data_IF_226827224874
#
_entry.id   IF_226827224874
#
_cell.length_a   1.000
_cell.length_b   1.000
_cell.length_c   1.000
_cell.angle_alpha   90.00
_cell.angle_beta   90.00
_cell.angle_gamma   90.00
#
_symmetry.space_group_name_H-M   'P 1'
#
loop_
_entity.id
_entity.type
_entity.pdbx_description
1 polymer ?
#
# COMPACT_ATOMS: atom_id res chain seq x y z
N UNK A 1 -15.41 16.02 -28.30
CA UNK A 1 -15.48 14.86 -27.26
C UNK A 1 -15.67 15.45 -26.03
N UNK A 2 -16.91 15.24 -25.03
CA UNK A 2 -17.57 15.71 -24.29
C UNK A 2 -16.12 15.09 -22.85
N UNK A 3 -15.38 16.18 -22.20
CA UNK A 3 -14.90 15.90 -20.86
C UNK A 3 -14.48 14.59 -20.33
N UNK A 4 -16.32 13.68 -20.03
CA UNK A 4 -16.19 12.56 -19.59
C UNK A 4 -16.15 11.68 -20.46
N UNK A 5 -16.17 12.22 -22.18
CA UNK A 5 -15.52 10.75 -23.01
C UNK A 5 -13.88 10.43 -23.07
N UNK A 6 -13.21 11.61 -22.62
CA UNK A 6 -11.74 11.52 -22.80
C UNK A 6 -11.50 11.21 -21.84
N UNK A 7 -11.74 11.11 -20.40
CA UNK A 7 -11.36 10.45 -19.27
C UNK A 7 -11.81 9.15 -19.20
N UNK A 8 -12.98 8.48 -19.75
CA UNK A 8 -13.47 7.32 -20.05
C UNK A 8 -12.86 6.63 -21.02
N UNK A 9 -11.98 6.67 -21.97
CA UNK A 9 -10.97 6.61 -23.29
C UNK A 9 -9.91 6.35 -22.40
N UNK A 10 -8.71 7.32 -21.48
CA UNK A 10 -7.78 7.27 -20.76
C UNK A 10 -7.93 6.21 -19.53
N UNK A 11 -8.99 5.99 -18.98
CA UNK A 11 -9.30 4.82 -18.00
C UNK A 11 -9.46 3.42 -18.68
N UNK A 12 -9.92 3.63 -19.90
CA UNK A 12 -9.69 2.30 -20.72
C UNK A 12 -8.54 1.63 -21.22
N UNK A 13 -7.61 3.09 -21.58
CA UNK A 13 -6.35 2.49 -22.20
C UNK A 13 -5.03 2.39 -21.09
N UNK A 14 -5.56 2.68 -19.72
CA UNK A 14 -4.72 2.51 -18.58
C UNK A 14 -5.37 1.35 -18.18
N UNK A 15 -6.40 0.38 -18.08
CA UNK A 15 -6.74 -0.39 -17.50
C UNK A 15 -6.76 -2.06 -18.40
N UNK A 16 -6.52 -1.39 -20.22
CA UNK A 16 -5.71 -2.33 -20.90
C UNK A 16 -4.07 -2.57 -21.05
N UNK A 17 -3.52 -1.48 -20.74
CA UNK A 17 -1.86 -1.10 -20.08
C UNK A 17 -1.76 -2.12 -18.87
N UNK A 18 -2.55 -2.26 -17.91
CA UNK A 18 -3.13 -3.01 -17.09
C UNK A 18 -2.61 -4.75 -16.94
N UNK A 19 -3.84 -4.98 -18.02
CA UNK A 19 -3.98 -6.70 -18.23
C UNK A 19 -2.83 -7.28 -19.02
N UNK A 20 -1.81 -6.72 -19.38
CA UNK A 20 -0.47 -7.56 -19.47
C UNK A 20 0.34 -7.21 -18.53
N UNK A 21 0.51 -6.53 -18.28
CA UNK A 21 1.28 -6.78 -16.42
C UNK A 21 0.52 -7.26 -15.91
N UNK A 22 -0.41 -8.08 -15.23
CA UNK A 22 -1.14 -8.64 -14.29
C UNK A 22 -1.06 -10.01 -15.37
N UNK A 23 -1.13 -10.13 -16.17
CA UNK A 23 -1.40 -11.63 -16.93
C UNK A 23 0.27 -12.57 -16.93
N UNK A 24 1.68 -11.52 -16.92
CA UNK A 24 2.83 -11.54 -17.08
C UNK A 24 3.04 -11.88 -15.63
N UNK A 25 2.65 -11.32 -14.52
CA UNK A 25 3.06 -11.88 -13.22
C UNK A 25 2.08 -13.16 -12.66
N UNK A 26 0.44 -13.43 -13.41
CA UNK A 26 0.37 -14.64 -13.45
C UNK A 26 0.98 -15.57 -13.65
N UNK A 27 1.53 -15.44 -14.67
CA UNK A 27 2.74 -16.31 -15.88
C UNK A 27 3.98 -16.45 -14.61
N UNK A 28 4.23 -15.64 -14.53
CA UNK A 28 5.80 -15.63 -13.80
C UNK A 28 5.45 -16.55 -12.11
N UNK A 29 3.77 -16.09 -11.70
CA UNK A 29 4.08 -17.15 -10.76
C UNK A 29 3.70 -18.42 -10.86
N UNK A 30 2.86 -18.89 -11.87
CA UNK A 30 2.94 -19.82 -12.53
C UNK A 30 4.00 -20.87 -12.57
N UNK A 31 5.14 -19.81 -13.04
CA UNK A 31 6.59 -20.52 -12.87
C UNK A 31 7.64 -20.78 -11.68
N UNK A 32 6.97 -19.31 -11.10
CA UNK A 32 7.77 -19.67 -9.45
C UNK A 32 6.83 -20.97 -8.87
N UNK A 33 6.13 -21.16 -9.02
CA UNK A 33 5.44 -22.44 -8.17
C UNK A 33 6.06 -23.95 -8.72
N UNK A 34 6.49 -23.72 -9.99
CA UNK A 34 6.49 -25.42 -10.45
C UNK A 34 8.24 -25.14 -10.75
N UNK A 35 8.80 -23.88 -10.64
CA UNK A 35 10.33 -24.04 -9.92
C UNK A 35 10.73 -24.15 -8.30
N UNK A 36 9.23 -24.48 -7.57
CA UNK A 36 9.94 -24.31 -5.81
C UNK A 36 9.98 -25.80 -6.19
N UNK A 37 11.10 -26.26 -4.87
CA UNK A 37 10.96 -27.84 -4.29
C UNK A 37 9.95 -28.85 -4.34
N UNK A 38 9.27 -29.28 -4.29
CA UNK A 38 7.97 -30.18 -4.10
C UNK A 38 6.29 -29.58 -4.80
N UNK A 39 5.74 -30.21 -4.55
CA UNK A 39 4.45 -30.19 -5.30
C UNK A 39 3.10 -30.05 -4.16
N UNK A 40 2.08 -29.51 -4.59
CA UNK A 40 0.79 -29.66 -3.13
C UNK A 40 0.38 -31.10 -3.17
N UNK A 41 0.85 -32.23 -3.52
CA UNK A 41 1.08 -33.33 -2.72
C UNK A 41 1.87 -33.30 -2.21
N UNK A 42 3.07 -33.11 -1.84
CA UNK A 42 4.28 -33.39 -1.40
C UNK A 42 4.01 -32.44 -0.13
N UNK A 43 3.39 -31.40 0.19
CA UNK A 43 2.80 -30.62 1.33
C UNK A 43 1.65 -31.25 1.94
N UNK A 44 1.02 -32.03 1.69
CA UNK A 44 -0.06 -32.47 1.87
C UNK A 44 0.09 -33.98 2.72
N UNK A 45 1.51 -34.39 1.56
CA UNK A 45 2.24 -35.90 2.58
C UNK A 45 2.81 -35.45 3.58
N UNK A 46 3.35 -34.54 3.39
CA UNK A 46 4.37 -33.91 4.73
C UNK A 46 3.22 -33.60 5.89
N UNK A 47 2.40 -32.90 5.86
CA UNK A 47 1.59 -32.49 6.95
C UNK A 47 0.36 -34.13 7.78
N UNK A 48 0.08 -34.68 6.87
CA UNK A 48 -0.46 -35.76 7.37
C UNK A 48 0.70 -37.17 7.39
N UNK A 49 1.60 -36.85 8.00
CA UNK A 49 2.49 -37.88 8.72
C UNK A 49 3.23 -38.72 7.75
N UNK A 50 2.44 -39.14 6.75
CA UNK A 50 2.90 -40.15 5.56
C UNK A 50 1.84 -40.59 4.80
N UNK A 51 2.49 -40.23 3.07
CA UNK A 51 1.39 -40.58 2.21
C UNK A 51 2.24 -41.69 1.56
N UNK A 52 1.20 -43.22 0.97
CA UNK A 52 1.64 -43.84 0.38
C UNK A 52 2.10 -43.27 -1.15
N UNK A 53 3.11 -43.49 -1.84
CA UNK A 53 3.57 -43.59 -2.90
C UNK A 53 2.44 -43.31 -4.24
N UNK A 54 1.44 -44.60 -4.11
CA UNK A 54 0.19 -44.51 -4.95
C UNK A 54 -0.88 -43.64 -4.75
N UNK A 55 -0.76 -42.73 -3.13
CA UNK A 55 -2.11 -42.24 -3.27
C UNK A 55 -1.25 -40.43 -3.26
N UNK A 56 -0.67 -40.45 -3.22
CA UNK A 56 0.22 -39.19 -3.75
C UNK A 56 0.33 -39.27 -5.15
N UNK A 57 0.78 -40.51 -5.84
CA UNK A 57 0.04 -40.43 -7.45
C UNK A 57 -0.74 -40.24 -7.96
N UNK A 58 -2.06 -40.64 -7.30
CA UNK A 58 -3.10 -40.39 -7.67
C UNK A 58 -3.80 -38.82 -7.33
N UNK A 59 -3.08 -38.43 -6.41
CA UNK A 59 -3.38 -36.97 -6.38
C UNK A 59 -3.13 -35.75 -7.36
N UNK A 60 -1.58 -36.70 -7.71
CA UNK A 60 -0.85 -35.85 -8.35
C UNK A 60 -1.71 -35.49 -10.09
N UNK A 61 -2.47 -36.62 -10.36
CA UNK A 61 -3.57 -36.94 -11.27
C UNK A 61 -4.49 -36.29 -11.13
N UNK A 62 -5.02 -36.39 -9.90
CA UNK A 62 -6.04 -35.44 -9.31
C UNK A 62 -6.13 -33.46 -9.69
N UNK A 63 -4.87 -33.69 -9.56
CA UNK A 63 -4.87 -31.69 -9.28
C UNK A 63 -4.03 -31.17 -10.61
N UNK A 64 -4.34 -32.60 -11.90
CA UNK A 64 -3.52 -32.48 -12.94
C UNK A 64 -2.16 -32.28 -13.28
N UNK A 65 -1.68 -32.71 -12.16
CA UNK A 65 0.61 -32.29 -12.41
C UNK A 65 0.93 -33.48 -13.40
N UNK A 66 0.63 -34.01 -13.63
CA UNK A 66 0.53 -35.03 -14.56
C UNK A 66 0.77 -34.58 -16.09
N UNK A 67 0.09 -33.28 -16.54
CA UNK A 67 -0.45 -32.58 -17.63
C UNK A 67 0.76 -31.92 -17.90
N UNK A 68 0.68 -31.76 -19.63
CA UNK A 68 2.25 -30.68 -20.14
C UNK A 68 2.06 -29.07 -19.45
N UNK A 69 3.06 -28.95 -19.53
CA UNK A 69 3.21 -27.92 -19.02
C UNK A 69 2.27 -26.30 -19.52
N UNK A 70 1.91 -26.28 -20.93
CA UNK A 70 0.87 -25.38 -21.30
C UNK A 70 -0.41 -25.55 -20.83
N UNK A 71 -0.66 -26.98 -20.31
CA UNK A 71 -2.40 -27.17 -19.95
C UNK A 71 -2.83 -27.02 -18.70
N UNK A 72 -1.56 -27.10 -17.89
CA UNK A 72 -1.48 -26.36 -16.48
C UNK A 72 -1.06 -25.01 -16.21
N UNK A 73 -0.68 -24.35 -17.09
CA UNK A 73 -0.98 -23.01 -17.32
C UNK A 73 -2.53 -22.28 -17.88
N UNK A 74 -3.00 -23.33 -18.77
CA UNK A 74 -4.41 -22.72 -18.87
C UNK A 74 -5.75 -23.17 -17.51
N UNK A 75 -4.83 -24.32 -17.13
CA UNK A 75 -5.87 -24.02 -15.56
C UNK A 75 -5.65 -23.19 -14.85
N UNK A 76 -4.49 -22.74 -14.46
CA UNK A 76 -4.20 -21.93 -13.55
C UNK A 76 -4.37 -20.55 -13.86
N UNK A 77 -4.39 -20.49 -15.27
CA UNK A 77 -5.05 -18.98 -15.56
C UNK A 77 -7.10 -18.81 -15.25
N UNK A 78 -6.99 -20.07 -15.61
CA UNK A 78 -8.96 -20.15 -15.60
C UNK A 78 -8.96 -20.25 -13.97
N UNK A 79 -8.62 -20.81 -13.25
CA UNK A 79 -8.57 -20.65 -11.30
C UNK A 79 -8.36 -19.55 -11.39
N UNK A 80 -7.50 -18.58 -11.73
CA UNK A 80 -7.06 -17.50 -11.50
C UNK A 80 -8.26 -16.25 -11.81
N UNK A 81 -8.71 -16.42 -12.99
CA UNK A 81 -9.89 -15.70 -13.47
C UNK A 81 -11.25 -16.06 -12.66
N UNK A 82 -11.84 -17.41 -12.00
CA UNK A 82 -12.45 -16.90 -11.31
C UNK A 82 -12.28 -17.21 -10.07
N UNK A 83 -11.40 -16.93 -9.36
CA UNK A 83 -10.67 -15.57 -8.32
C UNK A 83 -10.90 -17.18 -7.05
N UNK A 84 -10.26 -18.26 -7.89
CA UNK A 84 -10.15 -19.44 -6.76
C UNK A 84 -8.75 -19.54 -7.06
N UNK A 85 -7.85 -19.01 -5.90
CA UNK A 85 -6.33 -19.06 -5.58
C UNK A 85 -5.90 -20.13 -5.37
N UNK A 86 -6.41 -21.22 -5.10
CA UNK A 86 -6.21 -22.46 -4.42
C UNK A 86 -5.95 -22.35 -2.52
N UNK A 87 -5.64 -23.35 -1.96
CA UNK A 87 -5.87 -23.70 -0.88
C UNK A 87 -4.04 -23.54 0.23
N UNK A 88 -4.80 -23.14 1.53
CA UNK A 88 -3.70 -22.70 2.25
C UNK A 88 -3.61 -24.10 3.02
N UNK A 89 -2.82 -24.86 2.52
CA UNK A 89 -2.88 -25.92 3.95
C UNK A 89 -2.83 -25.56 5.32
N UNK A 90 -1.80 -24.74 5.40
CA UNK A 90 -1.20 -24.64 7.22
C UNK A 90 -2.42 -23.90 7.72
N UNK A 91 -3.33 -23.19 6.96
CA UNK A 91 -4.44 -22.39 7.12
C UNK A 91 -6.01 -22.88 7.70
N UNK A 92 -5.65 -24.14 6.73
CA UNK A 92 -7.08 -24.90 6.99
C UNK A 92 -7.76 -23.83 5.53
N UNK A 93 -7.51 -23.09 5.11
CA UNK A 93 -8.80 -22.59 4.16
C UNK A 93 -8.41 -22.10 2.81
N UNK A 94 -9.23 -21.47 1.99
CA UNK A 94 -9.14 -21.03 0.89
C UNK A 94 -8.39 -19.46 0.86
N UNK A 95 -7.53 -19.63 0.29
CA UNK A 95 -6.02 -18.29 -0.16
C UNK A 95 -7.39 -17.62 -0.11
N UNK A 96 -8.01 -16.82 -1.12
CA UNK A 96 -8.61 -15.73 -1.27
C UNK A 96 -9.76 -15.67 -0.69
N UNK A 97 -9.91 -16.07 0.42
CA UNK A 97 -10.80 -16.20 1.96
C UNK A 97 -9.58 -15.23 2.63
N UNK A 98 -8.35 -16.05 2.77
CA UNK A 98 -7.51 -15.48 4.02
C UNK A 98 -7.10 -14.34 3.70
N UNK A 99 -7.05 -14.02 2.29
CA UNK A 99 -6.69 -12.81 1.80
C UNK A 99 -7.39 -11.60 2.06
N UNK A 100 -9.24 -11.79 1.50
CA UNK A 100 -10.06 -11.18 1.67
C UNK A 100 -10.46 -10.50 3.35
N UNK A 101 -10.11 -11.26 4.12
CA UNK A 101 -10.29 -11.20 5.51
C UNK A 101 -8.72 -10.08 6.00
N UNK A 102 -8.01 -10.07 5.47
CA UNK A 102 -6.70 -9.28 5.72
C UNK A 102 -6.61 -8.12 4.74
N UNK A 103 -7.39 -8.43 3.87
CA UNK A 103 -7.05 -7.12 2.84
C UNK A 103 -7.74 -5.76 3.50
N UNK A 104 -8.39 -5.48 3.75
CA UNK A 104 -9.67 -4.94 4.74
C UNK A 104 -8.58 -4.25 5.81
N UNK A 105 -7.93 -4.66 6.95
CA UNK A 105 -7.31 -4.06 7.62
C UNK A 105 -5.89 -3.58 7.04
N UNK A 106 -5.13 -4.15 6.23
CA UNK A 106 -4.14 -3.42 5.42
C UNK A 106 -4.64 -2.48 5.02
N UNK A 107 -5.61 -2.22 3.97
CA UNK A 107 -6.59 -0.73 3.17
C UNK A 107 -7.23 0.48 4.08
N UNK A 108 -6.86 -0.44 5.45
CA UNK A 108 -7.54 0.97 6.47
C UNK A 108 -6.30 1.58 7.19
N UNK A 109 -5.28 0.47 7.75
CA UNK A 109 -3.75 0.95 7.96
C UNK A 109 -3.05 2.44 6.44
N UNK A 110 -2.85 1.76 5.42
CA UNK A 110 -2.36 2.36 4.26
C UNK A 110 -3.13 3.46 4.19
N UNK A 111 -4.55 3.59 3.76
CA UNK A 111 -5.31 4.57 3.56
C UNK A 111 -5.26 5.69 4.41
N UNK A 112 -5.50 5.68 6.03
CA UNK A 112 -5.20 6.45 6.91
C UNK A 112 -3.59 6.43 6.95
N UNK A 113 -3.21 6.12 6.65
CA UNK A 113 -1.25 6.65 6.62
C UNK A 113 -1.04 7.60 5.77
N UNK A 114 -1.41 7.37 4.12
CA UNK A 114 -1.49 8.08 3.11
C UNK A 114 -2.03 9.74 3.74
N UNK A 115 -3.38 9.58 3.89
CA UNK A 115 -4.00 10.39 4.28
C UNK A 115 -3.43 11.32 5.25
N UNK A 116 -3.05 11.16 6.47
CA UNK A 116 -2.49 11.98 7.21
C UNK A 116 -0.93 12.27 6.87
N UNK A 117 0.08 11.13 6.25
CA UNK A 117 1.35 11.86 6.08
C UNK A 117 1.42 12.74 4.99
N UNK A 118 0.70 12.85 3.92
CA UNK A 118 0.06 14.03 2.64
C UNK A 118 -0.42 14.85 3.41
N UNK A 119 -1.28 15.25 4.34
CA UNK A 119 -2.09 15.96 4.57
C UNK A 119 -1.09 16.81 5.48
N UNK A 120 -0.32 16.01 6.67
CA UNK A 120 0.40 17.15 7.37
C UNK A 120 1.63 17.01 6.49
N UNK A 121 2.18 16.10 5.79
CA UNK A 121 3.41 16.61 4.74
C UNK A 121 3.60 18.01 4.21
N UNK A 122 1.80 17.96 3.55
CA UNK A 122 2.36 19.40 2.58
C UNK A 122 1.92 20.68 3.95
N UNK A 123 1.24 20.60 4.66
CA UNK A 123 1.05 21.66 5.62
C UNK A 123 2.51 22.16 5.96
N UNK A 124 3.65 21.14 6.87
CA UNK A 124 4.66 21.22 7.02
C UNK A 124 5.72 21.77 6.34
N UNK A 125 5.93 21.11 4.82
CA UNK A 125 6.40 21.53 3.85
C UNK A 125 5.75 23.12 3.38
N UNK A 126 4.51 23.71 2.96
CA UNK A 126 4.37 24.94 3.07
C UNK A 126 4.83 25.87 3.60
N UNK A 127 4.46 25.37 5.36
CA UNK A 127 5.06 26.29 6.40
C UNK A 127 6.68 26.50 6.39
N UNK A 128 7.27 25.36 6.20
CA UNK A 128 9.02 25.62 5.74
C UNK A 128 9.27 26.38 4.74
N UNK A 129 8.43 26.21 3.37
CA UNK A 129 8.90 26.89 2.35
C UNK A 129 8.74 28.34 2.08
N UNK A 130 7.15 29.30 3.34
CA UNK A 130 6.92 30.38 3.20
C UNK A 130 7.43 30.91 3.92
N UNK A 131 8.52 30.20 5.25
CA UNK A 131 9.12 31.07 6.14
C UNK A 131 10.72 30.04 5.85
N UNK A 132 11.40 30.04 4.99
CA UNK A 132 12.41 30.18 4.46
C UNK A 132 13.42 30.77 5.35
N UNK A 133 14.92 29.83 5.80
CA UNK A 133 16.12 30.37 6.39
C UNK A 133 15.30 31.06 7.88
N UNK A 134 13.90 30.39 8.12
CA UNK A 134 13.50 30.60 10.19
C UNK A 134 13.46 29.96 10.68
N UNK A 135 13.54 29.95 11.87
CA UNK A 135 14.51 28.75 13.35
C UNK A 135 12.78 27.57 12.71
N UNK A 136 11.66 28.00 12.03
CA UNK A 136 10.80 27.44 12.10
C UNK A 136 11.11 26.19 10.74
N UNK A 137 11.59 26.46 9.68
CA UNK A 137 12.03 26.01 8.32
C UNK A 137 13.14 25.07 9.29
N UNK A 138 14.00 25.56 10.05
CA UNK A 138 15.08 24.80 10.57
C UNK A 138 14.16 23.49 11.34
N UNK A 139 13.54 24.16 12.30
CA UNK A 139 12.97 23.09 13.14
C UNK A 139 12.32 22.14 12.30
N UNK A 140 10.91 22.39 11.32
CA UNK A 140 10.32 21.05 10.30
C UNK A 140 11.22 20.28 10.00
N UNK A 141 12.79 20.31 9.24
CA UNK A 141 13.50 20.30 8.47
C UNK A 141 13.86 19.28 9.59
N UNK A 142 15.23 19.56 10.81
CA UNK A 142 15.02 18.60 11.95
C UNK A 142 14.21 17.75 12.06
N UNK A 143 13.01 18.24 12.34
CA UNK A 143 12.04 16.54 12.71
C UNK A 143 12.29 15.75 11.56
N UNK A 144 11.72 16.28 10.21
CA UNK A 144 11.52 15.52 9.06
C UNK A 144 12.36 14.55 8.88
N UNK A 145 14.05 15.05 9.12
CA UNK A 145 16.11 14.56 9.22
C UNK A 145 15.04 13.01 10.15
N UNK A 146 15.18 13.30 11.82
CA UNK A 146 14.99 12.61 12.91
C UNK A 146 13.85 11.63 12.49
N UNK A 147 12.86 11.89 11.91
CA UNK A 147 11.56 11.01 11.55
C UNK A 147 12.16 9.76 10.44
N UNK A 148 13.11 10.66 9.51
CA UNK A 148 13.24 9.44 8.55
C UNK A 148 14.53 8.81 8.70
N UNK A 149 15.44 9.46 9.44
CA UNK A 149 16.48 8.86 9.66
C UNK A 149 16.37 7.70 11.11
N UNK A 150 15.23 7.76 11.80
CA UNK A 150 14.87 7.00 12.45
C UNK A 150 14.09 5.22 12.02
N UNK A 151 14.57 4.06 12.99
CA UNK A 151 14.31 3.20 11.99
C UNK A 151 12.56 2.54 12.54
N UNK A 152 11.99 2.17 11.45
CA UNK A 152 10.89 2.24 11.51
C UNK A 152 9.93 1.65 12.81
N UNK A 153 10.47 0.35 13.17
CA UNK A 153 9.99 -0.47 13.98
C UNK A 153 10.65 0.13 15.38
N UNK A 154 11.46 0.57 15.69
CA UNK A 154 12.02 1.77 17.07
C UNK A 154 11.31 2.11 17.07
N UNK A 155 10.95 3.48 16.17
CA UNK A 155 9.20 3.92 16.51
C UNK A 155 8.53 3.40 16.66
N UNK A 156 7.66 2.23 16.78
CA UNK A 156 6.39 1.74 16.75
C UNK A 156 7.08 1.41 18.19
N UNK A 157 7.96 0.75 18.28
CA UNK A 157 8.09 0.00 19.72
C UNK A 157 7.96 1.59 20.73
N UNK A 158 8.59 2.17 20.49
CA UNK A 158 8.62 3.63 21.82
C UNK A 158 7.39 4.16 21.42
N UNK A 159 6.34 4.25 20.36
CA UNK A 159 4.78 4.77 20.46
C UNK A 159 4.44 3.76 22.00
N UNK A 160 4.69 2.20 21.57
CA UNK A 160 3.81 1.46 22.90
C UNK A 160 4.21 1.87 24.02
N UNK A 161 5.91 1.95 23.87
CA UNK A 161 6.48 2.03 25.23
C UNK A 161 5.81 3.17 25.91
N UNK A 162 5.89 4.41 25.59
CA UNK A 162 5.11 5.80 25.84
C UNK A 162 3.50 5.89 25.98
N UNK A 163 2.97 5.68 24.57
CA UNK A 163 1.75 5.89 24.96
C UNK A 163 0.82 4.99 25.45
N UNK A 164 1.20 3.31 24.85
CA UNK A 164 0.02 2.34 25.72
C UNK A 164 0.81 1.97 27.13
N UNK A 165 2.11 1.70 26.98
CA UNK A 165 2.80 1.23 28.59
C UNK A 165 2.88 2.28 29.59
N UNK A 166 3.33 3.63 29.14
CA UNK A 166 3.34 4.45 30.56
C UNK A 166 2.43 5.35 30.90
N UNK A 167 1.38 5.96 29.61
CA UNK A 167 0.35 6.34 29.34
C UNK A 167 -0.71 6.19 29.76
N UNK A 168 -0.64 4.74 29.03
CA UNK A 168 -2.26 4.21 28.80
C UNK A 168 -3.44 4.48 27.85
N UNK A 169 -3.07 5.96 26.92
CA UNK A 169 -3.72 6.30 26.36
C UNK A 169 -4.43 5.05 25.12
N UNK A 170 -3.34 4.11 24.68
CA UNK A 170 -3.33 3.63 23.74
C UNK A 170 -3.28 2.04 23.90
N UNK A 171 -4.20 1.15 23.19
CA UNK A 171 -3.63 0.13 23.07
C UNK A 171 -2.07 -0.33 22.41
N UNK A 172 -2.04 -1.82 23.29
CA UNK A 172 -0.47 -2.36 22.51
C UNK A 172 -0.43 -3.21 21.26
N UNK A 173 -1.26 -3.52 21.00
CA UNK A 173 -1.34 -4.97 19.96
C UNK A 173 -2.83 -5.17 19.39
N UNK A 174 -3.05 -5.33 18.13
CA UNK A 174 -4.13 -5.89 17.64
C UNK A 174 -4.91 -5.16 17.11
N UNK A 175 -6.10 -5.31 16.78
CA UNK A 175 -6.97 -4.09 15.34
C UNK A 175 -8.43 -4.14 16.26
N UNK A 176 -8.34 -4.51 17.78
CA UNK A 176 -9.62 -4.66 18.42
C UNK A 176 -9.64 -5.49 19.47
N UNK A 177 -10.48 -5.11 20.33
CA UNK A 177 -10.55 -5.86 21.64
C UNK A 177 -11.45 -6.93 21.48
N UNK A 178 -11.28 -8.36 21.25
CA UNK A 178 -11.84 -9.21 21.16
C UNK A 178 -13.09 -9.66 22.25
N UNK A 179 -12.09 -9.65 23.14
CA UNK A 179 -13.03 -9.35 24.44
C UNK A 179 -13.86 -8.94 24.88
N UNK A 180 -14.01 -8.00 24.48
CA UNK A 180 -15.07 -6.93 24.98
C UNK A 180 -16.42 -6.65 23.82
N UNK A 181 -16.12 -7.55 23.14
CA UNK A 181 -17.35 -7.62 21.88
C UNK A 181 -18.60 -6.27 21.51
N UNK A 182 -17.93 -5.06 20.92
CA UNK A 182 -18.16 -4.26 21.00
C UNK A 182 -18.80 -4.41 19.39
N UNK A 183 -19.75 -3.93 19.53
CA UNK A 183 -20.97 -4.23 18.27
C UNK A 183 -21.20 -2.06 18.05
N UNK A 184 -21.31 -2.61 16.64
CA UNK A 184 -21.80 -1.19 16.17
C UNK A 184 -20.71 0.69 15.99
N UNK A 185 -20.93 1.17 16.80
CA UNK A 185 -20.52 2.45 16.57
C UNK A 185 -19.23 2.05 18.01
N UNK A 186 -18.96 1.09 19.16
CA UNK A 186 -17.95 0.95 20.11
C UNK A 186 -16.90 0.51 19.51
N UNK A 187 -17.28 -0.47 18.29
CA UNK A 187 -16.77 -1.14 17.36
C UNK A 187 -15.30 -0.40 16.63
N UNK A 188 -16.25 0.61 15.77
CA UNK A 188 -15.48 1.52 15.27
C UNK A 188 -14.50 2.19 15.87
N UNK A 189 -15.33 2.81 16.95
CA UNK A 189 -14.20 3.98 17.93
C UNK A 189 -12.96 3.00 18.51
N UNK A 190 -13.17 1.40 19.36
CA UNK A 190 -12.35 0.60 19.16
C UNK A 190 -10.94 0.36 18.22
N UNK A 191 -11.35 0.20 17.32
CA UNK A 191 -10.77 -0.02 15.79
C UNK A 191 -10.21 1.34 15.65
N UNK A 192 -10.76 2.51 15.83
CA UNK A 192 -10.21 3.88 15.50
C UNK A 192 -8.43 3.86 17.10
N UNK A 193 -9.32 3.55 18.43
CA UNK A 193 -7.96 3.30 19.22
C UNK A 193 -6.62 2.43 18.68
N UNK A 194 -7.13 1.22 18.00
CA UNK A 194 -5.98 0.52 17.41
C UNK A 194 -5.07 1.07 16.59
N UNK A 195 -5.88 1.80 15.79
CA UNK A 195 -5.14 1.64 14.46
C UNK A 195 -4.30 3.41 14.37
N UNK A 196 -4.33 4.13 15.69
CA UNK A 196 -3.65 5.94 15.73
C UNK A 196 -2.15 5.49 16.13
N UNK A 197 -1.53 4.52 17.12
CA UNK A 197 -0.17 4.37 16.74
C UNK A 197 0.48 3.80 15.39
N UNK A 198 -0.29 2.78 14.57
CA UNK A 198 0.30 1.98 13.75
C UNK A 198 0.20 3.20 12.60
N UNK A 199 -0.92 3.88 12.76
CA UNK A 199 -0.94 4.99 11.66
C UNK A 199 0.01 5.93 11.78
N UNK A 200 0.66 6.44 13.04
CA UNK A 200 1.14 7.52 12.78
C UNK A 200 2.49 6.84 12.98
N UNK A 201 3.05 5.82 13.57
CA UNK A 201 4.45 4.96 13.28
C UNK A 201 4.54 5.50 11.62
N UNK A 202 3.84 4.63 11.14
CA UNK A 202 4.08 4.49 9.81
C UNK A 202 3.99 6.01 8.87
N UNK A 203 2.92 7.06 9.47
CA UNK A 203 3.21 7.97 8.91
C UNK A 203 4.44 9.17 8.94
N UNK A 204 5.37 9.04 9.74
CA UNK A 204 6.02 9.64 10.27
C UNK A 204 7.41 9.18 9.73
N UNK A 205 7.37 8.43 8.73
CA UNK A 205 8.76 8.23 7.90
C UNK A 205 7.89 8.94 6.50
N UNK A 206 6.44 8.41 5.74
CA UNK A 206 6.42 9.45 4.75
C UNK A 206 5.65 11.09 5.05
N UNK A 207 5.69 11.53 5.88
CA UNK A 207 5.40 12.79 6.66
C UNK A 207 6.78 13.79 6.16
N UNK A 208 7.87 12.75 6.43
CA UNK A 208 9.50 13.17 5.91
C UNK A 208 9.69 13.78 4.44
N UNK A 209 9.48 12.81 3.72
CA UNK A 209 9.14 13.24 2.19
C UNK A 209 8.22 13.72 1.65
N UNK A 210 7.03 13.86 2.44
CA UNK A 210 6.32 14.86 1.90
C UNK A 210 6.66 15.94 1.93
N UNK A 211 6.77 16.53 3.31
CA UNK A 211 7.22 18.24 3.89
C UNK A 211 8.31 18.34 2.80
N UNK A 212 9.75 17.47 2.43
CA UNK A 212 10.54 18.03 1.72
C UNK A 212 10.31 18.38 0.23
N UNK A 213 9.29 17.10 0.12
CA UNK A 213 9.40 17.32 -1.51
C UNK A 213 8.24 18.86 -1.77
N UNK A 214 7.03 18.57 -0.83
CA UNK A 214 6.74 20.10 -0.82
C UNK A 214 7.42 21.54 -0.60
N UNK A 215 8.09 21.32 0.13
CA UNK A 215 9.11 22.26 0.74
C UNK A 215 9.90 22.68 -0.52
N UNK A 216 10.18 21.90 -1.56
CA UNK A 216 11.33 22.15 -2.53
C UNK A 216 10.91 22.64 -3.66
N UNK A 217 9.26 21.47 -3.99
CA UNK A 217 8.48 22.44 -5.23
C UNK A 217 8.16 23.66 -5.03
N UNK A 218 7.79 23.94 -3.72
CA UNK A 218 7.17 25.11 -3.41
C UNK A 218 8.06 26.23 -4.02
N UNK A 219 9.57 26.05 -2.98
CA UNK A 219 10.90 26.83 -3.49
C UNK A 219 11.25 27.29 -5.10
N UNK A 220 10.76 26.30 -5.90
CA UNK A 220 11.30 26.24 -7.23
C UNK A 220 9.78 26.88 -7.66
N UNK A 221 8.87 26.37 -7.34
CA UNK A 221 7.54 27.20 -8.53
C UNK A 221 7.78 28.85 -7.62
N UNK A 222 7.95 29.28 -6.71
CA UNK A 222 8.16 30.27 -6.42
C UNK A 222 9.30 31.13 -7.40
N UNK A 223 10.49 30.65 -8.06
CA UNK A 223 11.58 30.96 -8.64
C UNK A 223 10.58 31.30 -10.57
N UNK A 224 9.40 31.29 -10.66
CA UNK A 224 9.30 30.65 -11.79
C UNK A 224 8.57 32.61 -12.12
N UNK A 225 8.39 32.42 -13.60
CA UNK A 225 8.34 34.01 -13.87
C UNK A 225 6.91 34.44 -13.79
N UNK A 226 5.88 32.86 -13.74
CA UNK A 226 4.52 33.60 -13.44
C UNK A 226 4.34 34.36 -12.24
N UNK A 227 5.35 34.20 -11.11
CA UNK A 227 4.99 34.63 -10.31
C UNK A 227 6.05 36.39 -9.97
N UNK A 228 6.90 36.60 -11.00
CA UNK A 228 7.29 37.79 -11.30
C UNK A 228 5.85 38.51 -11.49
N UNK A 229 5.07 37.87 -12.45
CA UNK A 229 4.10 38.40 -13.22
C UNK A 229 3.18 38.93 -12.75
N UNK A 230 2.55 37.97 -11.42
CA UNK A 230 1.75 37.66 -10.62
C UNK A 230 2.15 39.03 -9.83
N UNK A 231 3.08 38.94 -9.23
CA UNK A 231 3.53 40.32 -8.31
C UNK A 231 3.02 41.89 -9.08
N UNK A 232 3.89 41.93 -10.43
CA UNK A 232 3.94 43.16 -11.18
C UNK A 232 2.42 43.36 -11.32
N UNK A 233 1.18 42.25 -11.63
CA UNK A 233 -0.13 42.61 -11.38
C UNK A 233 -0.75 42.97 -10.41
N UNK A 234 0.41 43.23 -8.66
CA UNK A 234 -0.48 43.85 -7.89
C UNK A 234 -1.13 42.79 -6.81
N UNK A 235 -0.93 41.25 -6.88
CA UNK A 235 -1.37 40.28 -6.17
C UNK A 235 -0.43 40.73 -4.97
N UNK A 236 -1.02 39.93 -4.27
CA UNK A 236 -0.34 39.56 -2.58
C UNK A 236 0.30 38.33 -2.64
N UNK A 237 1.17 38.38 -1.51
CA UNK A 237 1.95 37.34 -1.64
C UNK A 237 1.19 35.76 -1.03
N UNK A 238 -0.01 36.36 -0.39
CA UNK A 238 -0.76 35.26 0.05
C UNK A 238 -1.86 34.58 -1.08
N UNK A 239 -2.09 35.53 -1.72
CA UNK A 239 -2.93 35.11 -3.41
C UNK A 239 -1.89 34.10 -4.14
N UNK A 240 -0.42 34.73 -4.47
CA UNK A 240 0.45 34.02 -5.36
C UNK A 240 0.65 32.77 -4.97
N UNK A 241 0.92 32.14 -3.65
CA UNK A 241 1.15 31.14 -2.33
C UNK A 241 -0.23 30.26 -2.88
N UNK A 242 -1.16 30.33 -2.19
CA UNK A 242 -2.40 29.32 -2.33
C UNK A 242 -2.69 29.59 -3.46
N UNK A 243 -3.34 30.20 -4.31
CA UNK A 243 -3.73 30.46 -5.60
C UNK A 243 -2.65 29.90 -6.73
N UNK A 244 -2.16 30.00 -6.99
CA UNK A 244 -0.58 29.91 -8.05
C UNK A 244 0.37 28.79 -7.31
N UNK A 245 1.32 29.07 -6.99
CA UNK A 245 2.50 28.53 -6.48
C UNK A 245 2.09 27.35 -5.86
N UNK A 246 1.38 26.75 -4.78
CA UNK A 246 0.66 25.90 -4.39
C UNK A 246 0.13 24.82 -5.22
N UNK A 247 -0.82 25.19 -6.14
CA UNK A 247 -1.46 24.44 -6.99
C UNK A 247 -0.35 23.71 -7.80
N UNK A 248 0.49 24.57 -8.44
CA UNK A 248 1.44 23.88 -9.11
C UNK A 248 2.76 22.81 -8.31
N UNK A 249 2.83 23.41 -7.04
CA UNK A 249 3.43 22.45 -5.99
C UNK A 249 3.25 21.73 -5.57
N UNK A 250 2.00 21.31 -5.66
CA UNK A 250 0.98 19.70 -5.38
C UNK A 250 1.54 18.81 -6.40
N UNK A 251 2.11 19.24 -7.69
CA UNK A 251 1.74 18.03 -8.58
C UNK A 251 3.06 16.90 -8.38
N UNK A 252 3.76 17.08 -7.88
CA UNK A 252 4.96 16.37 -7.50
C UNK A 252 4.38 15.32 -6.37
N UNK A 253 3.75 15.99 -5.26
CA UNK A 253 3.14 15.62 -4.38
C UNK A 253 2.45 14.27 -4.59
N UNK A 254 1.81 14.92 -5.17
CA UNK A 254 0.34 13.30 -5.89
C UNK A 254 1.09 12.61 -6.44
N UNK A 255 2.15 12.81 -7.53
CA UNK A 255 2.93 11.80 -8.08
C UNK A 255 3.22 10.63 -7.36
N UNK A 256 4.17 11.13 -6.44
CA UNK A 256 4.43 10.24 -5.11
C UNK A 256 3.83 9.48 -4.35
N UNK A 257 2.40 10.21 -4.19
CA UNK A 257 1.65 9.47 -3.62
C UNK A 257 1.20 8.54 -4.11
N UNK A 258 1.12 8.54 -5.28
CA UNK A 258 0.51 7.54 -5.95
C UNK A 258 1.55 6.50 -6.41
N UNK A 259 3.30 6.13 -6.37
CA UNK A 259 4.53 5.34 -6.36
C UNK A 259 4.45 4.47 -5.07
N UNK A 260 4.15 5.74 -3.85
CA UNK A 260 4.54 4.96 -2.45
C UNK A 260 3.42 4.20 -2.22
N UNK A 261 2.04 4.22 -2.55
CA UNK A 261 1.44 3.25 -2.63
C UNK A 261 1.60 1.58 -2.63
N UNK A 262 2.52 1.17 -3.77
CA UNK A 262 2.88 0.13 -3.90
C UNK A 262 4.08 -0.17 -3.14
N UNK A 263 4.57 0.67 -2.29
CA UNK A 263 6.04 0.85 -1.41
C UNK A 263 4.95 0.35 -0.37
N UNK A 264 3.76 0.32 0.36
CA UNK A 264 3.51 1.06 1.19
C UNK A 264 3.14 -0.34 2.01
N UNK A 265 2.53 -1.63 0.89
CA UNK A 265 2.63 -2.69 1.34
C UNK A 265 3.47 -3.35 1.35
N UNK A 266 4.50 -3.26 0.87
CA UNK A 266 5.70 -3.91 1.40
C UNK A 266 6.38 -3.17 2.84
N UNK A 267 6.36 -2.59 2.66
CA UNK A 267 6.51 -1.79 3.94
C UNK A 267 5.72 -1.38 5.18
N UNK A 268 4.53 -1.76 4.82
CA UNK A 268 3.26 -1.72 6.30
C UNK A 268 4.05 -3.46 6.72
N UNK A 269 4.18 -4.51 6.57
CA UNK A 269 5.10 -5.52 6.93
C UNK A 269 5.86 -5.76 8.82
N UNK A 270 6.11 -3.95 8.42
CA UNK A 270 6.86 -4.40 9.90
C UNK A 270 6.36 -3.62 10.97
N UNK A 271 5.62 -2.78 10.56
CA UNK A 271 4.08 -1.99 11.52
C UNK A 271 3.67 -2.74 11.97
N UNK A 272 3.02 -3.67 10.98
CA UNK A 272 1.97 -5.15 10.96
C UNK A 272 2.07 -5.97 11.90
N UNK A 273 3.61 -6.47 11.98
CA UNK A 273 4.17 -7.09 13.39
C UNK A 273 4.88 -6.84 14.83
N UNK A 274 4.55 -5.11 14.51
CA UNK A 274 4.80 -4.63 15.75
C UNK A 274 3.70 -5.02 16.34
N UNK A 275 2.62 -3.93 16.00
CA UNK A 275 1.55 -4.11 16.32
C UNK A 275 0.35 -4.76 16.40
N UNK A 276 0.73 -6.37 15.93
CA UNK A 276 0.34 -7.40 15.62
C UNK A 276 -1.10 -6.71 14.92
N UNK A 277 -0.79 -6.24 13.96
CA UNK A 277 -1.89 -5.58 12.92
C UNK A 277 -2.25 -6.55 11.88
N UNK A 278 -3.40 -7.00 11.64
CA UNK A 278 -3.87 -8.17 11.30
C UNK A 278 -3.74 -7.99 9.67
N UNK A 279 -2.85 -7.42 9.26
CA UNK A 279 -2.72 -7.18 7.28
C UNK A 279 -2.32 -7.62 6.53
N UNK A 280 -2.09 -7.76 5.77
CA UNK A 280 -1.82 -8.84 4.26
C UNK A 280 0.25 -8.48 3.92
N UNK A 281 0.48 -8.27 4.69
CA UNK A 281 2.30 -7.77 4.87
C UNK A 281 2.67 -9.09 5.99
N UNK A 282 2.05 -8.77 7.02
CA UNK A 282 2.54 -9.98 7.93
C UNK A 282 2.14 -11.33 7.72
N UNK A 283 0.43 -11.52 6.91
CA UNK A 283 0.53 -12.64 6.61
C UNK A 283 0.81 -13.16 5.28
N UNK A 284 1.71 -12.35 4.86
CA UNK A 284 2.72 -12.64 3.57
C UNK A 284 4.01 -13.04 4.07
N UNK A 285 4.70 -12.20 5.04
CA UNK A 285 5.43 -12.64 5.77
C UNK A 285 5.24 -14.29 6.70
N UNK A 286 4.50 -14.65 7.17
CA UNK A 286 4.26 -15.36 7.93
C UNK A 286 4.39 -16.97 6.97
N UNK A 287 3.45 -16.33 5.89
CA UNK A 287 3.64 -16.90 4.81
C UNK A 287 5.26 -17.84 3.97
N UNK A 288 5.92 -16.98 4.09
CA UNK A 288 7.27 -16.89 3.86
C UNK A 288 7.92 -17.70 4.28
N UNK A 289 7.73 -17.99 5.61
CA UNK A 289 8.42 -18.35 6.48
C UNK A 289 8.27 -20.21 7.03
N UNK A 290 6.59 -19.98 6.73
CA UNK A 290 5.89 -21.45 6.86
C UNK A 290 6.12 -22.22 5.54
N UNK A 291 6.73 -21.42 4.39
CA UNK A 291 6.65 -22.55 2.66
C UNK A 291 4.87 -22.31 1.82
N UNK A 292 4.27 -21.40 2.70
CA UNK A 292 2.78 -21.24 2.03
C UNK A 292 3.40 -20.48 0.83
N UNK A 293 3.44 -21.24 -0.63
CA UNK A 293 3.66 -20.20 -1.47
C UNK A 293 2.16 -20.47 -1.98
N UNK A 294 0.98 -21.26 -1.55
CA UNK A 294 -0.15 -21.09 -2.89
C UNK A 294 -0.63 -19.50 -2.00
N UNK A 295 -0.31 -18.82 -0.92
CA UNK A 295 -0.80 -18.21 0.19
C UNK A 295 -0.07 -16.69 -0.36
N UNK A 296 1.59 -16.95 -0.58
CA UNK A 296 2.34 -15.98 -1.00
C UNK A 296 2.28 -15.47 -1.98
N UNK A 297 1.82 -16.19 -2.97
CA UNK A 297 2.02 -16.20 -4.29
C UNK A 297 0.72 -15.19 -4.66
N UNK A 298 -0.56 -15.64 -4.17
CA UNK A 298 -1.87 -15.03 -4.20
C UNK A 298 -1.74 -13.55 -3.65
N UNK A 299 -1.17 -13.63 -2.24
CA UNK A 299 -0.85 -12.32 -1.86
C UNK A 299 0.06 -11.07 -2.76
N UNK A 300 0.63 -11.64 -3.32
CA UNK A 300 2.05 -11.18 -4.60
C UNK A 300 1.07 -10.77 -5.61
N UNK A 301 -0.01 -11.61 -6.08
CA UNK A 301 -0.56 -11.42 -7.21
C UNK A 301 -2.10 -10.13 -7.18
N UNK A 302 -3.10 -10.62 -5.93
CA UNK A 302 -3.50 -9.21 -5.05
C UNK A 302 -2.55 -7.77 -5.35
N UNK A 303 -1.61 -7.70 -4.67
CA UNK A 303 -0.57 -6.63 -4.57
C UNK A 303 -0.48 -6.15 -5.43
N UNK A 304 -0.48 -6.80 -6.49
CA UNK A 304 -0.22 -6.36 -8.17
C UNK A 304 -1.18 -5.41 -8.62
N UNK A 305 -2.18 -6.64 -8.23
CA UNK A 305 -3.72 -6.00 -8.98
C UNK A 305 -4.24 -4.92 -8.36
N UNK A 306 -3.58 -4.56 -6.92
CA UNK A 306 -3.97 -3.38 -6.24
C UNK A 306 -3.12 -1.94 -6.53
N UNK A 307 -1.91 -2.37 -7.34
CA UNK A 307 -0.88 -1.42 -7.22
C UNK A 307 -1.28 -0.96 -8.84
N UNK A 308 -1.76 -1.85 -9.34
CA UNK A 308 -2.11 -1.22 -11.01
C UNK A 308 -3.77 -0.25 -10.88
N UNK A 309 -4.52 -0.55 -9.49
CA UNK A 309 -6.17 -0.17 -9.69
C UNK A 309 -6.06 1.38 -8.88
N UNK A 310 -4.33 1.22 -8.11
CA UNK A 310 -4.29 2.41 -7.82
C UNK A 310 -3.68 3.15 -8.35
N UNK A 311 -3.02 3.10 -8.93
CA UNK A 311 -2.18 3.91 -10.20
C UNK A 311 -3.21 4.70 -10.89
N UNK A 312 -4.10 3.62 -11.40
CA UNK A 312 -5.17 4.08 -12.22
C UNK A 312 -6.16 5.20 -11.82
N UNK A 313 -6.31 5.40 -10.42
CA UNK A 313 -6.99 6.08 -9.33
C UNK A 313 -6.22 7.60 -9.47
N UNK A 314 -5.13 7.22 -9.37
CA UNK A 314 -3.54 8.58 -9.04
C UNK A 314 -3.78 9.53 -10.43
N UNK A 315 -3.77 8.50 -11.12
CA UNK A 315 -4.06 8.93 -13.04
C UNK A 315 -5.42 9.75 -13.28
N UNK A 316 -6.02 8.91 -12.93
CA UNK A 316 -7.18 10.01 -12.72
C UNK A 316 -7.38 11.32 -11.99
N UNK A 317 -6.68 11.36 -10.93
CA UNK A 317 -6.91 12.57 -9.80
C UNK A 317 -5.55 13.43 -10.51
N UNK A 318 -4.87 13.20 -11.47
CA UNK A 318 -3.91 13.56 -12.44
C UNK A 318 -4.53 14.60 -13.09
N UNK A 319 -5.86 14.29 -14.36
CA UNK A 319 -5.93 14.41 -14.82
C UNK A 319 -7.49 15.77 -14.73
N UNK A 320 -7.49 15.58 -13.25
CA UNK A 320 -8.43 16.83 -12.73
C UNK A 320 -7.02 17.54 -12.14
N UNK A 321 -6.10 17.79 -11.42
CA UNK A 321 -5.29 18.62 -10.98
C UNK A 321 -4.53 19.28 -12.40
N UNK A 322 -3.95 18.86 -13.51
CA UNK A 322 -3.54 19.11 -14.63
C UNK A 322 -4.80 19.24 -15.50
N UNK A 323 -5.19 20.21 -16.02
CA UNK A 323 -5.98 20.24 -17.21
C UNK A 323 -5.18 20.75 -18.60
N UNK A 324 -3.54 20.56 -18.56
CA UNK A 324 -2.71 20.33 -19.66
C UNK A 324 -2.21 19.04 -19.94
N UNK A 325 -2.71 17.75 -18.98
CA UNK A 325 -2.71 16.18 -19.49
C UNK A 325 -3.91 16.42 -20.39
N UNK A 326 -3.83 17.15 -21.79
CA UNK A 326 -4.99 16.36 -23.13
C UNK A 326 -4.58 14.77 -22.24
N UNK A 327 -6.01 14.27 -22.25
CA UNK A 327 -6.88 12.96 -22.23
C UNK A 327 -6.62 12.86 -24.15
N UNK A 328 -5.10 12.65 -24.28
CA UNK A 328 -5.20 11.73 -25.86
C UNK A 328 -5.49 10.19 -26.02
#
# INVERSE_FOLDING_TARGET
MNRTSKIFRYVLNRLAQGIPIILAIVVLNFFLLNLAEGDAVDVLAGEAGSATPEYMSELRTKFGLDKPLPVQLLVYLKNVVSLDLGYSFRHDMAVSKLIIDRFWPTLLLMASTIFIAVTFGILLGLMAATRLNTWKDSAISIFALITYATPLFWVGLMMIVVFSIYLGWFPTSGMENISAFHEGFDRFADIGRHLVLPTITLSLFYLALYTRMMRASMLEQYGQDYVVTARAKGLTERRITFVHVVRNALLPVVTMAGVQVGALIGGSVIVESVFAWPGLGMLAFESLFARDLNLLLGIFMLSSVLVVAINLVVDVIYSFLDPRIEVA
#
